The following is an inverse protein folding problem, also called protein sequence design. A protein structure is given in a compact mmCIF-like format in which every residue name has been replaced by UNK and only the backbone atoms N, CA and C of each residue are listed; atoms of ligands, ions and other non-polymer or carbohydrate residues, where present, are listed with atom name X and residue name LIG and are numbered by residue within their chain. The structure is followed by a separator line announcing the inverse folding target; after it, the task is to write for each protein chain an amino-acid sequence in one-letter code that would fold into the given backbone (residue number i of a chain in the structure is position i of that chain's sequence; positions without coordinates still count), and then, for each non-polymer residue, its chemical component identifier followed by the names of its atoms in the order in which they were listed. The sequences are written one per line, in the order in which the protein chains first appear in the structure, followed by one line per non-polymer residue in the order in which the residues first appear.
data_IF_650117236135
#
_entry.id   IF_650117236135
#
_cell.length_a   1.000
_cell.length_b   1.000
_cell.length_c   1.000
_cell.angle_alpha   90.00
_cell.angle_beta   90.00
_cell.angle_gamma   90.00
#
_symmetry.space_group_name_H-M   'P 1'
#
loop_
_entity.id
_entity.type
_entity.pdbx_description
1 polymer ?
#
# COMPACT_ATOMS: atom_id res chain seq x y z
N UNK A 1 17.07 7.78 -15.56
CA UNK A 1 18.19 6.63 -15.32
C UNK A 1 17.13 5.58 -15.30
N UNK A 2 16.78 5.20 -16.86
CA UNK A 2 15.24 4.27 -17.49
C UNK A 2 15.91 2.51 -16.76
N UNK A 3 14.81 1.81 -16.05
CA UNK A 3 14.58 0.30 -15.74
C UNK A 3 14.63 -0.22 -16.77
N UNK A 4 15.64 -0.22 -17.48
CA UNK A 4 16.05 -1.62 -19.23
C UNK A 4 17.56 -1.28 -19.01
N UNK A 5 18.07 -2.57 -19.15
CA UNK A 5 19.24 -3.12 -19.21
C UNK A 5 19.83 -3.55 -18.36
N UNK A 6 19.66 -4.58 -17.72
CA UNK A 6 20.47 -5.87 -17.17
C UNK A 6 20.79 -6.84 -18.03
N UNK A 7 22.05 -6.48 -18.50
CA UNK A 7 22.41 -7.56 -19.97
C UNK A 7 22.89 -9.04 -19.10
N UNK A 8 22.74 -9.57 -19.93
CA UNK A 8 23.12 -11.13 -20.24
C UNK A 8 24.30 -11.62 -19.24
N UNK A 9 25.23 -10.55 -19.46
CA UNK A 9 26.56 -10.98 -18.07
C UNK A 9 25.87 -11.46 -17.00
N UNK A 10 25.26 -10.77 -16.49
CA UNK A 10 25.33 -11.17 -15.01
C UNK A 10 24.56 -12.61 -14.04
N UNK A 11 23.80 -12.95 -15.54
CA UNK A 11 23.59 -14.35 -15.44
C UNK A 11 24.66 -15.20 -14.64
N UNK A 12 25.98 -15.66 -15.45
CA UNK A 12 27.09 -16.62 -14.80
C UNK A 12 27.22 -16.26 -13.81
N UNK A 13 27.22 -15.57 -12.68
CA UNK A 13 28.21 -15.41 -11.74
C UNK A 13 27.96 -15.99 -10.42
N UNK A 14 26.93 -15.93 -10.30
CA UNK A 14 25.42 -16.22 -8.80
C UNK A 14 25.32 -17.75 -8.30
N UNK A 15 26.08 -18.73 -8.88
CA UNK A 15 25.33 -19.84 -8.40
C UNK A 15 26.01 -20.01 -7.09
N UNK A 16 25.99 -19.61 -5.56
CA UNK A 16 26.05 -20.69 -4.69
C UNK A 16 25.61 -18.98 -3.47
N UNK A 17 25.17 -19.66 -2.50
CA UNK A 17 24.36 -18.57 -1.23
C UNK A 17 22.83 -18.64 -1.61
N UNK A 18 21.85 -19.45 -0.58
CA UNK A 18 21.24 -19.36 0.27
C UNK A 18 20.50 -20.32 0.96
N UNK A 19 21.04 -21.41 1.16
CA UNK A 19 19.69 -22.48 1.95
C UNK A 19 19.36 -22.33 2.79
N UNK A 20 18.68 -21.40 3.66
CA UNK A 20 17.90 -21.35 5.00
C UNK A 20 16.66 -20.44 4.67
N UNK A 21 16.92 -19.84 3.65
CA UNK A 21 15.36 -19.25 3.40
C UNK A 21 14.51 -20.03 2.08
N UNK A 22 14.89 -20.79 1.80
CA UNK A 22 14.21 -21.32 0.35
C UNK A 22 13.50 -22.30 0.82
N UNK A 23 13.01 -22.99 2.14
CA UNK A 23 12.44 -23.97 2.54
C UNK A 23 11.57 -23.74 2.87
N UNK A 24 10.88 -22.08 3.61
CA UNK A 24 9.99 -22.02 3.32
C UNK A 24 9.12 -21.60 2.14
N UNK A 25 9.72 -21.33 0.99
CA UNK A 25 8.91 -20.75 -0.33
C UNK A 25 8.58 -22.33 -0.94
N UNK A 26 9.82 -23.12 -0.29
CA UNK A 26 9.59 -24.70 -1.14
C UNK A 26 8.06 -25.33 -0.58
N UNK A 27 7.92 -25.47 0.87
CA UNK A 27 6.73 -25.62 1.49
C UNK A 27 5.48 -24.92 1.06
N UNK A 28 5.21 -23.24 1.22
CA UNK A 28 4.28 -22.97 0.34
C UNK A 28 4.04 -23.31 -1.03
N UNK A 29 5.04 -23.32 -1.81
CA UNK A 29 4.74 -23.78 -3.07
C UNK A 29 3.95 -25.07 -3.18
N UNK A 30 4.76 -26.14 -2.35
CA UNK A 30 3.58 -27.76 -2.42
C UNK A 30 2.35 -27.34 -1.95
N UNK A 31 2.23 -26.90 -1.30
CA UNK A 31 0.40 -26.42 -0.80
C UNK A 31 -0.16 -25.87 -2.37
N UNK A 32 0.09 -25.21 -3.07
CA UNK A 32 -0.41 -24.39 -4.24
C UNK A 32 -0.23 -25.35 -5.48
N UNK A 33 0.81 -26.51 -5.12
CA UNK A 33 0.63 -27.24 -6.13
C UNK A 33 -0.02 -28.81 -6.35
N UNK A 34 -0.90 -29.06 -5.19
CA UNK A 34 -1.87 -30.04 -5.02
C UNK A 34 -3.00 -29.44 -6.19
N UNK A 35 -3.30 -31.03 -6.90
CA UNK A 35 -3.89 -30.98 -8.02
C UNK A 35 -4.51 -29.70 -8.75
N UNK A 36 -4.30 -29.40 -10.39
CA UNK A 36 -5.16 -28.23 -10.95
C UNK A 36 -6.87 -28.20 -10.15
N UNK A 37 -6.50 -27.02 -9.45
CA UNK A 37 -7.99 -27.21 -9.06
C UNK A 37 -8.14 -25.22 -9.23
N UNK A 38 -9.22 -24.77 -9.54
CA UNK A 38 -9.75 -23.37 -9.79
C UNK A 38 -9.13 -22.36 -9.00
N UNK A 39 -8.23 -22.78 -8.08
CA UNK A 39 -7.46 -22.25 -6.88
C UNK A 39 -6.20 -22.06 -7.31
N UNK A 40 -5.33 -22.43 -8.54
CA UNK A 40 -4.22 -22.26 -8.74
C UNK A 40 -4.13 -21.19 -9.37
N UNK A 41 -3.20 -20.48 -8.73
CA UNK A 41 -2.53 -18.55 -9.25
C UNK A 41 -1.01 -18.89 -9.96
N UNK A 42 -0.73 -19.79 -9.91
CA UNK A 42 0.72 -20.29 -10.71
C UNK A 42 0.91 -21.31 -11.73
N UNK A 43 1.40 -21.33 -12.93
CA UNK A 43 2.45 -22.36 -13.72
C UNK A 43 3.02 -23.47 -12.88
N UNK A 44 3.56 -24.27 -13.02
CA UNK A 44 4.66 -25.72 -12.49
C UNK A 44 5.55 -24.82 -12.61
N UNK A 45 6.52 -24.23 -13.46
CA UNK A 45 7.38 -23.19 -13.52
C UNK A 45 7.51 -22.01 -12.42
N UNK A 46 6.49 -21.76 -11.51
CA UNK A 46 6.23 -20.51 -10.97
C UNK A 46 5.35 -19.49 -11.75
N UNK A 47 5.61 -18.97 -12.95
CA UNK A 47 4.75 -18.47 -13.57
C UNK A 47 3.50 -17.98 -13.26
N UNK A 48 2.70 -17.02 -13.65
CA UNK A 48 1.63 -16.54 -13.13
C UNK A 48 0.76 -16.86 -14.45
N UNK A 49 -0.39 -17.77 -14.30
CA UNK A 49 -1.41 -17.89 -15.30
C UNK A 49 -1.83 -17.03 -15.93
N UNK A 50 -2.32 -16.41 -15.05
CA UNK A 50 -3.06 -15.36 -15.90
C UNK A 50 -3.63 -14.27 -14.71
N UNK A 51 -3.11 -12.89 -15.24
CA UNK A 51 -3.27 -11.73 -14.67
C UNK A 51 -4.73 -11.21 -14.30
N UNK A 52 -5.92 -11.86 -15.20
CA UNK A 52 -7.20 -11.62 -14.45
C UNK A 52 -7.72 -12.50 -13.44
N UNK A 53 -7.17 -13.59 -13.89
CA UNK A 53 -7.56 -14.58 -12.68
C UNK A 53 -7.04 -14.33 -11.28
N UNK A 54 -5.45 -13.38 -11.16
CA UNK A 54 -4.95 -12.82 -10.19
C UNK A 54 -5.73 -11.76 -9.25
N UNK A 55 -6.42 -10.79 -10.79
CA UNK A 55 -7.54 -9.69 -10.01
C UNK A 55 -8.89 -10.15 -9.30
N UNK A 56 -9.27 -11.27 -10.03
CA UNK A 56 -10.79 -12.14 -9.37
C UNK A 56 -10.70 -12.17 -8.47
N UNK A 57 -9.75 -13.03 -8.26
CA UNK A 57 -8.98 -13.72 -6.52
C UNK A 57 -8.98 -12.53 -5.85
N UNK A 58 -8.12 -11.94 -5.83
CA UNK A 58 -7.97 -10.57 -5.00
C UNK A 58 -8.99 -9.92 -4.59
N UNK A 59 -10.09 -9.28 -6.09
CA UNK A 59 -11.12 -8.99 -5.76
C UNK A 59 -12.38 -9.58 -4.73
N UNK A 60 -12.42 -10.68 -5.19
CA UNK A 60 -13.69 -11.13 -4.98
C UNK A 60 -13.06 -12.42 -2.95
N UNK A 61 -12.46 -12.40 -2.78
CA UNK A 61 -11.66 -13.36 -1.74
C UNK A 61 -10.91 -12.28 -1.11
N UNK A 62 -11.23 -12.37 0.38
CA UNK A 62 -9.98 -11.97 1.91
C UNK A 62 -9.19 -13.05 1.83
N UNK A 63 -7.92 -12.69 1.51
CA UNK A 63 -6.59 -13.27 1.31
C UNK A 63 -6.11 -13.66 2.43
N UNK A 64 -5.49 -14.77 2.85
CA UNK A 64 -4.52 -15.52 3.86
C UNK A 64 -3.28 -14.84 3.89
N UNK A 65 -2.76 -14.40 4.84
CA UNK A 65 -1.49 -13.65 4.56
C UNK A 65 -0.19 -14.89 4.12
N UNK A 66 -0.58 -16.24 3.77
CA UNK A 66 -0.07 -17.00 2.98
C UNK A 66 -0.10 -16.64 1.47
N UNK A 67 -1.52 -16.55 1.08
CA UNK A 67 -1.28 -15.92 -0.07
C UNK A 67 -1.33 -14.97 -0.74
N UNK A 68 -1.18 -13.67 0.37
CA UNK A 68 -0.44 -12.26 -0.23
C UNK A 68 0.67 -12.54 -0.03
N UNK A 69 1.74 -13.60 0.09
CA UNK A 69 3.08 -13.74 0.19
C UNK A 69 3.03 -14.18 -1.94
N UNK A 70 2.00 -14.92 -2.18
CA UNK A 70 1.90 -14.63 -3.77
C UNK A 70 1.53 -14.04 -4.16
N UNK A 71 0.59 -13.17 -3.82
CA UNK A 71 0.14 -12.22 -4.79
C UNK A 71 0.21 -10.89 -5.02
N UNK A 72 0.55 -10.24 -3.81
CA UNK A 72 1.21 -8.97 -3.22
C UNK A 72 2.67 -8.77 -4.22
N UNK A 73 3.61 -9.86 -4.55
CA UNK A 73 4.86 -9.27 -5.25
C UNK A 73 4.06 -8.77 -6.91
N UNK A 74 3.35 -9.70 -6.89
CA UNK A 74 2.82 -9.04 -8.63
C UNK A 74 2.15 -7.98 -8.55
N UNK A 75 0.85 -7.86 -7.51
CA UNK A 75 0.18 -6.69 -7.05
C UNK A 75 0.88 -5.37 -7.57
N UNK A 76 2.60 -5.16 -6.13
CA UNK A 76 2.76 -4.48 -6.28
C UNK A 76 4.39 -4.25 -7.31
N UNK A 77 3.95 -5.04 -8.53
CA UNK A 77 4.92 -5.59 -9.80
C UNK A 77 6.32 -5.46 -9.72
N UNK A 78 6.39 -6.37 -8.27
CA UNK A 78 8.20 -6.99 -8.18
C UNK A 78 8.10 -7.59 -9.01
N UNK A 79 6.99 -9.30 -9.71
CA UNK A 79 7.25 -9.74 -10.55
C UNK A 79 6.57 -9.50 -12.34
N UNK A 80 6.51 -9.51 -12.80
CA UNK A 80 5.94 -9.52 -14.16
C UNK A 80 5.43 -11.16 -14.04
N UNK A 81 4.35 -11.58 -14.93
CA UNK A 81 3.46 -12.57 -15.13
C UNK A 81 4.37 -13.86 -16.04
N UNK A 82 5.28 -13.42 -16.29
CA UNK A 82 6.36 -14.25 -17.37
C UNK A 82 7.09 -15.00 -16.49
N UNK A 83 7.65 -14.30 -14.96
CA UNK A 83 8.47 -14.93 -14.37
C UNK A 83 8.38 -16.00 -13.86
N UNK A 84 9.58 -17.03 -14.39
CA UNK A 84 9.67 -18.53 -13.59
C UNK A 84 10.02 -18.33 -11.71
N UNK A 85 9.96 -19.42 -11.25
CA UNK A 85 11.12 -19.31 -10.12
C UNK A 85 12.11 -19.42 -10.20
N UNK A 86 12.83 -19.76 -11.34
CA UNK A 86 14.32 -19.70 -11.47
C UNK A 86 14.66 -18.00 -11.91
N UNK A 87 13.85 -16.84 -12.44
CA UNK A 87 13.89 -15.75 -12.67
C UNK A 87 13.44 -15.27 -11.35
N UNK A 88 12.58 -15.47 -10.48
CA UNK A 88 12.57 -14.54 -9.18
C UNK A 88 13.36 -14.88 -8.46
N UNK A 89 13.85 -16.17 -8.32
CA UNK A 89 15.69 -15.92 -7.59
C UNK A 89 16.79 -15.62 -8.25
N UNK A 90 17.05 -15.25 -9.17
CA UNK A 90 17.97 -14.38 -9.67
C UNK A 90 17.42 -12.91 -9.48
N UNK A 91 16.41 -12.84 -9.48
CA UNK A 91 15.69 -11.20 -9.28
C UNK A 91 15.97 -10.76 -7.46
N UNK A 92 15.86 -11.82 -6.77
CA UNK A 92 16.09 -11.40 -5.53
C UNK A 92 17.36 -11.39 -5.12
N UNK A 93 18.01 -12.16 -5.66
CA UNK A 93 20.13 -11.80 -5.65
C UNK A 93 20.20 -10.95 -5.85
N UNK A 94 20.07 -10.58 -7.42
CA UNK A 94 20.04 -9.13 -7.81
C UNK A 94 19.60 -8.06 -7.04
N UNK A 95 17.83 -7.96 -6.54
CA UNK A 95 17.86 -6.99 -5.44
C UNK A 95 18.73 -7.08 -4.22
N UNK A 96 19.36 -7.82 -3.92
CA UNK A 96 19.49 -8.35 -2.27
C UNK A 96 20.85 -7.42 -2.38
N UNK A 97 21.37 -7.61 -3.33
CA UNK A 97 23.19 -7.33 -4.11
C UNK A 97 22.70 -5.42 -3.83
N UNK A 98 21.86 -4.77 -5.00
CA UNK A 98 21.59 -3.72 -5.25
C UNK A 98 21.24 -2.82 -3.88
N UNK A 99 20.15 -3.35 -3.28
CA UNK A 99 19.49 -2.82 -2.34
C UNK A 99 21.15 -2.31 -0.92
N UNK A 100 21.54 -3.66 -0.69
CA UNK A 100 22.90 -3.75 0.24
C UNK A 100 23.99 -2.37 0.16
N UNK A 101 24.13 -2.41 -1.45
CA UNK A 101 25.38 -1.37 -1.95
C UNK A 101 24.62 0.03 -1.44
N UNK A 102 23.21 0.53 -2.11
CA UNK A 102 22.44 1.77 -1.64
C UNK A 102 22.41 1.44 0.04
N UNK A 103 22.10 0.80 0.55
CA UNK A 103 22.28 1.02 2.18
C UNK A 103 23.72 1.48 3.05
N UNK A 104 24.63 0.86 2.27
CA UNK A 104 25.99 1.08 2.98
C UNK A 104 26.46 2.30 2.72
N UNK A 105 25.99 3.03 1.27
CA UNK A 105 26.43 3.89 1.22
C UNK A 105 26.24 5.73 2.21
N UNK A 106 24.69 5.47 2.60
CA UNK A 106 24.19 6.12 3.27
C UNK A 106 24.55 5.91 4.71
N UNK A 107 24.60 4.57 5.18
CA UNK A 107 25.43 4.01 6.71
C UNK A 107 26.48 5.10 6.77
N UNK A 108 28.03 5.21 5.59
CA UNK A 108 28.74 5.67 6.27
C UNK A 108 29.07 7.11 6.02
N UNK A 109 28.21 7.81 4.90
CA UNK A 109 27.54 9.29 5.48
C UNK A 109 27.60 9.45 7.00
N UNK A 110 25.97 8.51 7.62
CA UNK A 110 25.99 8.46 9.05
C UNK A 110 26.83 8.56 10.03
N UNK A 111 27.91 7.60 9.87
CA UNK A 111 28.95 7.63 10.66
C UNK A 111 30.00 8.48 10.74
N UNK A 112 29.99 8.96 9.26
CA UNK A 112 30.89 10.18 9.03
C UNK A 112 30.25 11.90 9.87
N UNK A 113 29.15 11.59 10.39
CA UNK A 113 28.53 12.71 11.00
C UNK A 113 27.91 13.82 9.63
N UNK A 114 27.37 13.36 8.64
CA UNK A 114 27.39 14.55 7.51
C UNK A 114 25.79 15.01 7.96
N UNK A 115 25.70 16.42 8.12
CA UNK A 115 24.51 16.82 9.04
C UNK A 115 22.60 16.05 8.32
N UNK A 116 22.98 16.55 6.66
CA UNK A 116 22.00 15.75 5.77
C UNK A 116 21.34 14.47 6.69
N UNK A 117 22.18 13.68 6.36
CA UNK A 117 22.20 12.45 6.31
C UNK A 117 21.73 11.63 8.02
N UNK A 118 22.05 12.45 8.91
CA UNK A 118 21.79 12.44 10.51
C UNK A 118 20.22 13.28 10.59
N UNK A 119 20.27 14.32 10.35
CA UNK A 119 19.11 14.82 10.12
C UNK A 119 17.39 13.95 9.73
N UNK A 120 17.83 13.36 8.80
CA UNK A 120 17.15 12.65 7.88
C UNK A 120 16.78 11.57 9.09
N UNK A 121 17.91 10.46 9.53
CA UNK A 121 17.72 9.85 10.14
C UNK A 121 16.77 10.54 11.14
N UNK A 122 17.12 10.92 12.12
CA UNK A 122 16.21 11.31 13.25
C UNK A 122 14.89 11.69 13.14
N UNK A 123 14.64 12.47 12.00
CA UNK A 123 13.33 12.43 11.24
C UNK A 123 12.38 10.81 11.27
N UNK A 124 13.28 10.36 10.42
CA UNK A 124 12.44 8.66 10.04
C UNK A 124 12.69 7.90 11.50
N UNK A 125 13.65 8.04 12.10
CA UNK A 125 13.01 7.38 13.83
C UNK A 125 12.63 7.31 14.40
N UNK A 126 12.08 8.99 14.34
CA UNK A 126 10.76 8.97 15.24
C UNK A 126 9.37 9.06 14.60
N UNK A 127 9.44 8.63 13.71
CA UNK A 127 7.88 8.04 13.10
C UNK A 127 7.90 6.80 12.56
N UNK A 128 8.75 5.55 12.48
CA UNK A 128 9.21 4.41 12.66
C UNK A 128 8.96 4.17 13.87
N UNK A 129 9.39 4.54 15.20
CA UNK A 129 9.31 4.59 16.67
C UNK A 129 7.61 4.64 16.90
N UNK A 130 7.00 5.08 16.31
CA UNK A 130 5.55 5.71 16.29
C UNK A 130 4.42 5.06 15.81
N UNK A 131 4.63 4.85 14.48
CA UNK A 131 4.19 3.28 13.79
C UNK A 131 3.58 2.67 14.06
N UNK A 132 2.57 1.84 14.08
CA UNK A 132 1.84 0.55 14.31
C UNK A 132 2.28 0.19 15.13
N UNK A 133 2.55 0.69 16.26
CA UNK A 133 3.31 0.20 17.19
C UNK A 133 2.64 -0.88 18.28
N UNK A 134 1.74 -1.13 18.02
CA UNK A 134 0.60 -2.10 18.60
C UNK A 134 0.61 -3.41 17.68
N UNK A 135 1.10 -3.48 17.15
CA UNK A 135 1.33 -4.89 16.47
C UNK A 135 3.07 -5.44 16.60
N UNK A 136 2.72 -6.54 17.32
CA UNK A 136 3.56 -7.06 18.20
C UNK A 136 4.98 -7.27 16.99
N UNK A 137 4.86 -7.41 16.10
CA UNK A 137 6.23 -7.62 14.75
C UNK A 137 6.78 -7.07 14.79
N UNK A 138 6.62 -5.55 14.73
CA UNK A 138 7.12 -4.49 14.15
C UNK A 138 7.94 -3.74 15.76
N UNK A 139 7.53 -4.54 16.97
CA UNK A 139 8.67 -4.47 17.77
C UNK A 139 10.00 -4.49 17.84
N UNK A 140 10.06 -5.50 16.83
CA UNK A 140 11.22 -6.38 16.30
C UNK A 140 12.02 -6.13 15.35
N UNK A 141 11.20 -5.19 14.26
CA UNK A 141 11.38 -5.20 12.91
C UNK A 141 11.42 -3.64 12.68
N UNK A 142 11.82 -2.85 13.73
CA UNK A 142 11.79 -1.12 13.25
C UNK A 142 13.48 -0.95 12.96
N UNK A 143 14.49 -1.80 12.94
CA UNK A 143 15.66 -1.58 12.20
C UNK A 143 15.34 -1.78 10.46
N UNK A 144 14.51 -2.47 10.38
CA UNK A 144 14.25 -2.90 8.86
C UNK A 144 13.38 -2.06 8.37
N UNK A 145 12.31 -1.45 9.06
CA UNK A 145 11.52 -0.29 8.54
C UNK A 145 12.61 1.04 8.08
N UNK A 146 13.27 1.38 9.50
CA UNK A 146 13.95 2.27 9.41
C UNK A 146 15.48 2.56 7.84
N UNK A 147 15.87 1.10 7.52
CA UNK A 147 16.90 0.88 6.85
C UNK A 147 15.82 1.25 5.10
N UNK A 148 14.88 0.48 5.15
CA UNK A 148 13.84 0.27 3.59
C UNK A 148 13.57 2.23 3.85
N UNK A 149 13.26 2.86 4.76
CA UNK A 149 12.61 4.37 4.62
C UNK A 149 13.92 5.34 4.35
N UNK A 150 15.01 5.37 4.97
CA UNK A 150 16.33 6.12 4.75
C UNK A 150 16.54 5.72 3.23
N UNK A 151 16.98 4.33 2.73
CA UNK A 151 17.17 3.67 1.55
C UNK A 151 16.53 4.64 0.60
N UNK A 152 15.14 5.03 1.07
CA UNK A 152 13.86 5.28 0.02
C UNK A 152 14.38 6.71 -0.36
N UNK A 153 14.34 7.50 0.76
CA UNK A 153 14.47 8.97 0.82
C UNK A 153 15.88 9.53 0.40
N UNK A 154 16.78 8.73 0.67
CA UNK A 154 17.77 9.18 -0.29
C UNK A 154 17.87 9.28 -1.34
N UNK A 155 18.10 8.05 -2.35
CA UNK A 155 17.84 7.91 -3.28
C UNK A 155 16.57 8.01 -4.17
N UNK A 156 15.56 8.61 -3.72
CA UNK A 156 14.02 9.47 -4.09
C UNK A 156 13.69 10.67 -3.71
N UNK A 157 14.92 12.31 -3.81
CA UNK A 157 14.83 13.27 -2.81
C UNK A 157 13.39 13.87 -3.44
N UNK A 158 12.63 13.61 -4.16
CA UNK A 158 11.36 14.30 -4.64
C UNK A 158 10.76 13.13 -5.05
N UNK A 159 9.49 12.87 -3.95
CA UNK A 159 9.40 13.29 -3.00
C UNK A 159 10.17 13.62 -1.53
N UNK A 160 11.34 12.90 -1.83
CA UNK A 160 12.27 12.58 -0.45
C UNK A 160 11.44 12.08 0.67
N UNK A 161 11.34 12.31 2.08
CA UNK A 161 10.53 11.78 3.25
C UNK A 161 9.60 12.58 3.60
N UNK A 162 8.80 12.25 3.76
CA UNK A 162 7.28 12.95 4.13
C UNK A 162 6.29 12.07 5.17
N UNK A 163 5.94 12.72 6.31
CA UNK A 163 5.32 12.09 7.62
C UNK A 163 4.26 11.05 6.88
N UNK A 164 4.14 9.92 7.20
CA UNK A 164 2.58 9.32 6.66
C UNK A 164 3.40 8.09 5.68
N UNK A 165 4.55 8.09 4.97
CA UNK A 165 5.46 7.33 4.20
C UNK A 165 5.65 5.89 4.87
N UNK A 166 6.35 5.67 6.50
CA UNK A 166 6.18 4.73 6.94
C UNK A 166 4.97 3.98 7.17
N UNK A 167 3.92 4.82 7.14
CA UNK A 167 2.45 4.41 6.95
C UNK A 167 2.10 3.24 5.72
N UNK A 168 2.60 3.68 4.87
CA UNK A 168 2.08 3.10 3.57
C UNK A 168 3.23 1.98 3.24
N UNK A 169 4.47 2.00 4.11
CA UNK A 169 5.69 0.66 4.24
C UNK A 169 5.56 -0.67 4.69
N UNK A 170 4.63 0.18 5.80
CA UNK A 170 3.80 -1.60 7.03
C UNK A 170 3.64 -2.50 6.32
N UNK A 171 2.54 -1.69 6.05
CA UNK A 171 1.79 -3.69 5.20
C UNK A 171 2.33 -3.95 3.93
N UNK A 172 3.20 -3.49 3.43
CA UNK A 172 4.39 -4.13 1.99
C UNK A 172 5.32 -5.07 3.25
N UNK A 173 6.13 -4.32 4.23
CA UNK A 173 7.16 -5.21 5.07
C UNK A 173 6.34 -6.17 6.07
N UNK A 174 5.31 -6.19 6.40
CA UNK A 174 4.63 -6.89 6.89
C UNK A 174 4.09 -8.37 6.40
N UNK A 175 3.61 -8.08 4.92
CA UNK A 175 3.61 -9.38 4.15
C UNK A 175 4.98 -10.09 3.38
N UNK A 176 5.89 -9.13 3.02
CA UNK A 176 6.54 -9.55 2.48
C UNK A 176 7.76 -9.88 3.38
N UNK A 177 8.35 -9.77 4.37
CA UNK A 177 8.68 -10.02 5.59
C UNK A 177 10.13 -10.15 4.95
N UNK A 178 10.62 -8.98 3.81
CA UNK A 178 11.82 -9.08 3.31
C UNK A 178 12.52 -8.14 3.21
N UNK A 179 12.92 -7.37 4.04
CA UNK A 179 14.01 -5.74 3.77
C UNK A 179 14.20 -5.32 2.15
N UNK A 180 15.04 -6.07 1.30
CA UNK A 180 14.97 -5.82 0.04
C UNK A 180 14.28 -5.88 -0.60
N UNK A 181 13.03 -6.76 -0.66
CA UNK A 181 11.69 -6.69 -1.71
C UNK A 181 11.13 -5.72 -1.56
N UNK A 182 10.60 -5.52 -0.18
CA UNK A 182 9.86 -4.48 0.56
C UNK A 182 10.30 -2.60 0.09
N UNK A 183 11.74 -2.82 0.17
CA UNK A 183 12.39 -1.96 -0.64
C UNK A 183 11.57 -1.67 -1.94
N UNK A 184 12.05 -2.74 -3.08
CA UNK A 184 11.98 -2.03 -4.18
C UNK A 184 10.27 -2.36 -4.37
N UNK A 185 9.40 -3.02 -3.48
CA UNK A 185 7.77 -2.85 -3.86
C UNK A 185 7.37 -1.08 -2.79
N UNK A 186 8.33 -0.88 -2.10
CA UNK A 186 7.74 0.37 -1.60
C UNK A 186 8.38 1.33 -2.60
N UNK A 187 9.32 1.10 -3.49
CA UNK A 187 9.56 2.20 -4.59
C UNK A 187 8.60 1.94 -5.62
N UNK A 188 8.24 0.86 -6.03
CA UNK A 188 7.45 0.30 -7.35
C UNK A 188 5.88 1.04 -6.52
N UNK A 189 5.23 1.21 -5.39
CA UNK A 189 4.31 1.85 -4.91
C UNK A 189 4.19 3.26 -5.30
N UNK A 190 5.20 3.59 -4.71
CA UNK A 190 5.68 5.23 -4.71
C UNK A 190 5.43 6.00 -6.21
N UNK A 191 6.52 5.11 -6.55
CA UNK A 191 7.05 5.65 -8.91
C UNK A 191 5.28 5.98 -8.70
N UNK A 192 4.80 4.48 -8.94
CA UNK A 192 3.60 4.42 -9.71
C UNK A 192 2.09 5.21 -9.55
N UNK A 193 2.29 5.33 -7.83
CA UNK A 193 0.93 5.76 -7.33
C UNK A 193 0.74 7.24 -6.02
N UNK A 194 1.93 6.94 -5.37
CA UNK A 194 1.88 7.95 -3.74
C UNK A 194 2.84 9.12 -4.34
N UNK A 195 3.70 9.02 -5.10
CA UNK A 195 4.72 10.07 -5.07
C UNK A 195 3.98 11.47 -5.05
N UNK A 196 3.31 11.57 -6.16
CA UNK A 196 1.86 13.01 -6.34
C UNK A 196 1.50 13.17 -5.16
N UNK A 197 1.23 12.35 -4.28
CA UNK A 197 0.65 12.61 -2.74
C UNK A 197 1.30 13.07 -1.90
N UNK A 198 2.65 13.00 -1.85
CA UNK A 198 3.67 13.38 -0.94
C UNK A 198 4.26 14.43 -1.62
N UNK A 199 3.95 15.23 -2.86
CA UNK A 199 4.81 16.38 -3.55
C UNK A 199 4.38 17.32 -2.62
N UNK A 200 5.01 18.62 -2.44
CA UNK A 200 5.05 19.60 -1.52
C UNK A 200 4.35 20.30 -2.23
N UNK A 201 3.68 20.79 -3.14
CA UNK A 201 2.90 21.47 -3.60
C UNK A 201 0.80 20.85 -3.61
N UNK A 202 1.26 19.25 -3.14
CA UNK A 202 0.04 19.19 -2.82
C UNK A 202 -0.93 19.00 -3.89
N UNK A 203 -0.98 19.15 -5.02
CA UNK A 203 -1.90 19.65 -5.76
C UNK A 203 -2.70 18.19 -6.48
N UNK A 204 -1.84 16.83 -6.33
CA UNK A 204 -3.02 15.96 -6.13
C UNK A 204 -3.83 15.54 -5.23
N UNK A 205 -3.63 15.60 -4.16
CA UNK A 205 -4.46 15.46 -3.04
C UNK A 205 -5.44 16.26 -2.66
N UNK A 206 -5.16 17.74 -2.99
CA UNK A 206 -6.04 18.57 -3.17
C UNK A 206 -7.28 18.36 -4.54
N UNK A 207 -6.69 17.57 -5.41
CA UNK A 207 -7.28 17.19 -6.28
C UNK A 207 -8.50 16.11 -6.33
N UNK A 208 -8.31 15.50 -5.77
CA UNK A 208 -8.36 14.14 -4.79
C UNK A 208 -9.64 14.77 -3.65
N UNK A 209 -9.55 15.67 -2.73
CA UNK A 209 -10.37 16.56 -2.07
C UNK A 209 -11.86 17.02 -2.69
N UNK A 210 -11.16 17.97 -3.95
CA UNK A 210 -12.44 18.47 -4.56
C UNK A 210 -13.29 17.09 -5.00
N UNK A 211 -12.43 15.94 -6.16
CA UNK A 211 -13.49 14.89 -6.49
C UNK A 211 -14.36 14.18 -5.27
N UNK A 212 -13.70 13.84 -3.88
CA UNK A 212 -14.44 13.35 -2.78
C UNK A 212 -15.46 14.14 -2.55
N UNK A 213 -15.55 15.80 -2.30
CA UNK A 213 -16.48 16.70 -1.89
C UNK A 213 -17.72 16.35 -3.04
N UNK A 214 -17.29 16.31 -4.56
CA UNK A 214 -18.27 16.43 -5.71
C UNK A 214 -19.33 15.05 -5.53
N UNK A 215 -18.31 14.00 -5.62
CA UNK A 215 -19.05 12.46 -5.39
C UNK A 215 -19.94 12.47 -4.30
N UNK A 216 -19.19 12.88 -3.18
CA UNK A 216 -20.01 12.88 -1.64
C UNK A 216 -21.15 13.55 -1.65
N UNK A 217 -21.39 14.75 -1.79
CA UNK A 217 -22.44 15.81 -2.12
C UNK A 217 -23.49 14.45 -3.01
N UNK A 218 -23.28 13.92 -4.21
CA UNK A 218 -23.89 13.29 -4.91
C UNK A 218 -24.64 12.39 -4.62
N UNK A 219 -23.84 11.65 -3.46
CA UNK A 219 -24.26 9.94 -3.17
C UNK A 219 -25.06 10.31 -1.85
N UNK A 220 -24.78 11.54 -1.03
CA UNK A 220 -25.26 11.65 0.30
C UNK A 220 -25.05 12.72 0.14
N UNK A 221 -26.05 13.90 0.04
CA UNK A 221 -25.89 15.40 0.90
C UNK A 221 -26.31 16.11 2.02
N UNK A 222 -27.52 15.05 2.51
CA UNK A 222 -27.82 14.86 4.76
C UNK A 222 -26.57 14.88 4.93
N UNK A 223 -25.65 13.29 4.78
CA UNK A 223 -24.41 13.37 5.72
C UNK A 223 -23.43 14.77 5.09
N UNK A 224 -23.48 14.90 3.69
CA UNK A 224 -22.36 16.21 3.36
C UNK A 224 -22.79 17.17 4.26
N UNK A 225 -24.17 17.65 4.20
CA UNK A 225 -24.61 18.85 4.92
C UNK A 225 -24.19 18.73 6.72
N UNK A 226 -24.42 17.44 7.24
CA UNK A 226 -24.31 17.55 8.55
C UNK A 226 -22.26 17.47 8.99
N UNK A 227 -21.53 17.57 7.96
CA UNK A 227 -19.86 17.38 7.79
C UNK A 227 -19.23 18.68 7.39
N UNK A 228 -19.80 19.31 6.42
CA UNK A 228 -19.05 20.47 5.79
C UNK A 228 -19.03 22.05 6.29
N UNK A 229 -19.19 21.98 7.77
CA UNK A 229 -19.72 23.63 7.97
C UNK A 229 -18.99 24.42 8.12
N UNK A 230 -17.28 24.03 7.97
CA UNK A 230 -15.95 24.96 7.56
C UNK A 230 -15.47 24.06 6.85
N UNK A 231 -15.41 24.31 5.36
CA UNK A 231 -14.45 23.72 4.07
C UNK A 231 -13.12 23.82 4.50
N UNK A 232 -12.58 24.48 5.31
CA UNK A 232 -11.08 24.13 6.22
C UNK A 232 -10.89 22.88 7.10
N UNK A 233 -11.86 22.43 7.61
CA UNK A 233 -12.17 21.49 9.25
C UNK A 233 -12.13 19.75 8.06
N UNK A 234 -11.72 19.81 6.36
CA UNK A 234 -11.79 18.68 5.95
C UNK A 234 -10.58 17.97 6.37
N UNK A 235 -9.83 18.51 7.50
CA UNK A 235 -8.37 17.62 7.67
C UNK A 235 -8.45 16.31 8.18
N UNK A 236 -9.37 15.51 7.95
CA UNK A 236 -9.83 14.33 8.54
C UNK A 236 -9.42 13.40 7.08
N UNK A 237 -10.21 13.99 6.21
CA UNK A 237 -10.53 13.64 4.47
C UNK A 237 -8.72 13.44 4.08
N UNK A 238 -8.03 14.55 4.45
CA UNK A 238 -6.82 14.68 3.61
C UNK A 238 -5.65 13.80 4.07
N UNK A 239 -5.72 13.10 5.54
CA UNK A 239 -4.96 11.78 6.13
C UNK A 239 -5.90 10.53 5.38
N UNK A 240 -7.05 10.53 5.30
CA UNK A 240 -7.60 9.23 4.54
C UNK A 240 -7.33 9.27 3.06
N UNK A 241 -6.80 10.08 2.39
CA UNK A 241 -6.81 10.07 0.93
C UNK A 241 -5.41 9.51 0.92
N UNK A 242 -4.36 10.40 1.50
CA UNK A 242 -3.17 10.03 1.46
C UNK A 242 -2.86 9.35 2.27
N UNK A 243 -3.79 8.06 2.55
CA UNK A 243 -2.75 6.41 3.22
C UNK A 243 -3.61 5.79 2.93
N UNK A 244 -4.79 5.66 2.00
CA UNK A 244 -5.60 4.95 1.59
C UNK A 244 -6.33 4.14 2.55
N UNK A 245 -6.78 5.26 3.55
CA UNK A 245 -7.81 5.05 4.90
C UNK A 245 -7.00 3.80 5.85
N UNK A 246 -5.47 3.46 5.62
CA UNK A 246 -4.94 2.74 6.36
C UNK A 246 -5.38 3.19 8.02
N UNK A 247 -5.58 3.97 8.29
CA UNK A 247 -5.64 4.53 9.93
C UNK A 247 -7.42 4.13 10.14
N UNK A 248 -7.90 3.49 9.48
CA UNK A 248 -9.61 4.20 9.93
C UNK A 248 -9.93 2.44 10.31
N UNK A 249 -9.29 1.50 10.04
CA UNK A 249 -9.46 -0.03 10.57
C UNK A 249 -8.39 -0.55 11.97
N UNK A 250 -8.97 -1.00 12.36
CA UNK A 250 -8.68 -1.39 13.61
C UNK A 250 -7.82 -2.63 14.10
N UNK A 251 -7.99 -3.36 12.78
CA UNK A 251 -7.51 -5.14 12.99
C UNK A 251 -7.05 -4.82 11.46
N UNK A 252 -5.48 -5.78 11.53
CA UNK A 252 -4.63 -5.34 10.50
C UNK A 252 -5.03 -6.11 9.41
N UNK A 253 -5.26 -6.91 9.85
CA UNK A 253 -6.11 -7.90 8.10
C UNK A 253 -7.03 -6.90 7.37
N UNK A 254 -7.60 -6.41 8.34
CA UNK A 254 -8.98 -5.42 7.24
C UNK A 254 -8.15 -4.31 6.61
N UNK A 255 -7.25 -3.65 7.25
CA UNK A 255 -6.16 -2.68 6.49
C UNK A 255 -5.62 -3.30 5.16
N UNK A 256 -5.06 -4.66 5.59
CA UNK A 256 -4.40 -5.49 4.39
C UNK A 256 -5.49 -5.29 3.38
N UNK A 257 -6.47 -5.92 3.50
CA UNK A 257 -7.60 -5.95 2.72
C UNK A 257 -8.35 -4.95 2.10
N UNK A 258 -8.44 -3.50 2.82
CA UNK A 258 -8.92 -2.48 1.88
C UNK A 258 -7.26 -2.24 0.89
N UNK A 259 -6.24 -2.21 1.47
CA UNK A 259 -5.19 -1.69 0.34
C UNK A 259 -5.32 -3.14 -0.87
N UNK A 260 -5.05 -4.14 -0.56
CA UNK A 260 -5.55 -5.14 -1.68
C UNK A 260 -6.49 -4.25 -2.82
N UNK A 261 -7.84 -4.04 -2.09
CA UNK A 261 -9.10 -3.58 -3.26
C UNK A 261 -8.76 -2.39 -3.75
N UNK A 262 -7.64 -1.36 -3.04
CA UNK A 262 -7.32 -0.08 -3.69
C UNK A 262 -6.26 -0.25 -4.58
N UNK A 263 -4.97 -0.97 -4.09
CA UNK A 263 -3.79 -1.32 -5.09
C UNK A 263 -4.33 -2.22 -5.82
N UNK A 264 -5.27 -2.78 -6.80
CA UNK A 264 -5.57 -3.76 -7.37
C UNK A 264 -6.03 -3.16 -8.55
N UNK A 265 -6.43 -1.44 -8.40
CA UNK A 265 -6.83 -0.62 -9.68
C UNK A 265 -5.95 -0.16 -10.36
N UNK A 266 -4.81 -0.41 -10.07
CA UNK A 266 -3.51 0.18 -10.47
C UNK A 266 -3.00 -1.25 -11.34
N UNK A 267 -3.49 -2.39 -11.45
CA UNK A 267 -2.58 -3.16 -12.39
C UNK A 267 -3.42 -3.19 -13.93
N UNK A 268 -4.16 -2.06 -14.41
CA UNK A 268 -5.15 -2.56 -15.53
C UNK A 268 -4.02 -2.56 -16.75
N UNK A 269 -3.87 -3.46 -17.49
CA UNK A 269 -2.82 -3.10 -18.80
C UNK A 269 -3.08 -2.22 -20.03
N UNK A 270 -4.58 -2.56 -19.50
CA UNK A 270 -4.63 -1.37 -21.75
C UNK A 270 -5.07 0.38 -21.01
N UNK A 271 -4.87 1.06 -19.80
CA UNK A 271 -5.04 2.22 -19.28
C UNK A 271 -3.31 2.66 -19.01
N UNK A 272 -3.47 4.25 -19.79
CA UNK A 272 -2.33 5.05 -19.66
C UNK A 272 -2.33 5.34 -18.28
N UNK A 273 -0.91 5.66 -17.38
CA UNK A 273 -0.90 6.04 -15.92
C UNK A 273 -2.10 6.74 -15.69
N UNK A 274 -2.40 7.74 -16.09
CA UNK A 274 -3.56 9.07 -15.59
C UNK A 274 -4.89 7.59 -15.83
N UNK A 275 -5.14 7.38 -15.95
CA UNK A 275 -6.82 6.61 -16.15
C UNK A 275 -6.46 5.23 -14.75
N UNK A 276 -5.21 4.69 -14.88
CA UNK A 276 -4.85 3.78 -13.34
C UNK A 276 -4.79 4.75 -12.53
N UNK A 277 -4.39 5.86 -12.19
CA UNK A 277 -4.56 7.01 -11.14
C UNK A 277 -6.29 7.30 -10.78
N UNK A 278 -7.14 7.87 -11.82
CA UNK A 278 -8.02 7.95 -11.60
C UNK A 278 -9.01 7.15 -10.84
N UNK A 279 -8.50 5.72 -11.55
CA UNK A 279 -9.68 4.46 -11.08
C UNK A 279 -9.24 4.05 -9.47
N UNK A 280 -7.92 4.51 -9.35
CA UNK A 280 -7.43 3.98 -7.60
C UNK A 280 -7.67 5.19 -6.68
N UNK A 281 -7.92 6.37 -7.44
CA UNK A 281 -8.25 7.26 -6.21
C UNK A 281 -10.27 7.60 -6.11
N UNK A 282 -10.61 6.92 -7.53
CA UNK A 282 -12.25 6.86 -7.25
C UNK A 282 -12.56 6.04 -6.42
N UNK A 283 -11.73 4.44 -6.20
CA UNK A 283 -11.91 3.59 -5.42
C UNK A 283 -11.73 4.00 -3.50
N UNK A 284 -10.50 4.69 -3.68
CA UNK A 284 -10.25 5.03 -2.27
C UNK A 284 -11.41 6.13 -2.01
N UNK A 285 -12.59 7.21 -3.01
CA UNK A 285 -13.01 7.98 -2.34
C UNK A 285 -14.40 7.01 -1.94
N UNK A 286 -15.01 6.23 -2.97
CA UNK A 286 -15.80 5.33 -2.37
C UNK A 286 -15.70 4.74 -0.67
N UNK A 287 -14.34 3.84 -0.91
CA UNK A 287 -14.25 3.58 0.48
C UNK A 287 -14.53 4.23 1.16
N UNK A 288 -13.60 6.05 1.69
CA UNK A 288 -14.06 7.01 2.64
C UNK A 288 -15.78 7.42 2.53
N UNK A 289 -16.17 7.62 1.42
CA UNK A 289 -17.83 7.86 1.78
C UNK A 289 -18.62 6.95 2.21
N UNK A 290 -18.05 5.13 2.38
CA UNK A 290 -18.66 3.82 2.47
C UNK A 290 -18.34 3.92 4.24
N UNK A 291 -17.15 4.30 4.30
CA UNK A 291 -16.76 4.75 5.89
C UNK A 291 -17.66 5.69 6.65
N UNK A 292 -18.05 6.96 5.93
CA UNK A 292 -19.01 7.84 6.61
C UNK A 292 -20.13 6.99 7.18
N UNK A 293 -20.69 6.60 5.52
CA UNK A 293 -21.85 5.97 5.61
C UNK A 293 -21.91 4.45 6.67
N UNK A 294 -21.72 4.10 6.99
CA UNK A 294 -21.30 3.34 7.97
C UNK A 294 -21.43 3.35 9.41
N UNK A 295 -21.06 4.86 9.80
CA UNK A 295 -21.02 5.68 10.99
C UNK A 295 -22.22 6.67 11.33
N UNK A 296 -23.38 6.80 9.85
CA UNK A 296 -24.09 7.65 9.36
C UNK A 296 -24.89 8.15 10.57
N UNK A 297 -25.70 7.09 11.45
CA UNK A 297 -26.18 7.13 12.90
C UNK A 297 -25.48 8.07 13.58
N UNK A 298 -24.56 7.50 14.09
CA UNK A 298 -23.80 8.62 14.87
C UNK A 298 -23.18 9.79 14.44
N UNK A 299 -22.97 10.18 13.17
CA UNK A 299 -22.58 11.32 12.99
C UNK A 299 -23.45 12.72 12.60
N UNK A 300 -24.62 11.66 12.79
CA UNK A 300 -26.11 12.39 12.52
C UNK A 300 -26.50 13.13 13.80
N UNK A 301 -26.24 11.78 14.84
CA UNK A 301 -26.89 12.18 16.12
C UNK A 301 -25.61 13.30 16.70
N UNK A 302 -24.66 13.49 16.54
CA UNK A 302 -23.94 15.00 17.13
C UNK A 302 -24.43 16.03 17.19
N UNK A 303 -24.75 16.62 18.17
CA UNK A 303 -25.48 17.61 18.31
C UNK A 303 -24.73 19.04 18.33
N UNK A 304 -23.45 19.00 18.13
CA UNK A 304 -22.40 20.58 17.98
C UNK A 304 -21.34 19.59 17.52
N UNK A 305 -20.71 20.95 16.66
CA UNK A 305 -19.01 20.89 15.82
C UNK A 305 -18.16 19.88 16.75
N UNK A 306 -18.03 20.16 18.17
CA UNK A 306 -17.53 19.71 19.30
C UNK A 306 -17.56 17.98 19.12
N UNK A 307 -18.69 17.82 19.20
CA UNK A 307 -19.00 15.87 19.47
C UNK A 307 -18.35 15.76 17.44
N UNK A 308 -18.47 16.48 16.90
CA UNK A 308 -18.26 16.20 15.24
C UNK A 308 -16.34 15.99 14.86
N UNK A 309 -15.89 16.93 15.65
CA UNK A 309 -14.21 16.84 16.08
C UNK A 309 -14.12 16.02 17.10
N UNK A 310 -14.52 15.35 18.07
CA UNK A 310 -14.46 14.12 19.22
C UNK A 310 -14.63 13.14 17.54
N UNK A 311 -15.57 12.89 16.95
CA UNK A 311 -15.82 11.91 16.20
C UNK A 311 -14.72 12.00 15.35
N UNK A 312 -14.24 12.82 14.85
CA UNK A 312 -12.93 12.81 13.62
C UNK A 312 -11.43 12.63 13.61
N UNK A 313 -11.48 13.03 14.98
CA UNK A 313 -10.04 13.27 15.38
C UNK A 313 -9.39 12.71 17.00
N UNK A 314 -10.68 12.21 17.56
CA UNK A 314 -10.33 10.91 18.75
C UNK A 314 -10.04 9.69 18.47
N UNK A 315 -8.21 9.48 18.71
CA UNK A 315 -7.92 8.66 18.76
C UNK A 315 -8.30 6.94 18.93
N UNK A 316 -9.34 7.19 19.96
CA UNK A 316 -9.47 5.88 20.65
C UNK A 316 -10.21 5.02 19.59
N UNK A 317 -9.61 3.99 19.55
CA UNK A 317 -9.50 2.32 18.58
C UNK A 317 -11.15 1.55 18.68
N UNK A 318 -11.83 2.12 20.21
CA UNK A 318 -12.61 1.77 20.58
C UNK A 318 -14.13 2.44 20.06
N UNK A 319 -13.71 3.59 19.35
CA UNK A 319 -14.58 4.29 18.35
C UNK A 319 -15.17 3.53 17.08
N UNK A 320 -13.89 2.89 16.48
CA UNK A 320 -14.27 2.67 15.24
C UNK A 320 -14.88 0.86 15.27
N UNK A 321 -14.62 0.23 16.46
CA UNK A 321 -14.71 -1.29 16.61
C UNK A 321 -16.22 -1.82 15.70
N UNK A 322 -16.79 -0.82 15.77
CA UNK A 322 -18.33 -1.14 15.75
C UNK A 322 -18.69 -1.54 14.11
N UNK A 323 -17.39 -1.10 13.10
CA UNK A 323 -17.25 -0.60 11.89
C UNK A 323 -17.36 -2.11 11.25
N UNK A 324 -18.06 -2.59 10.36
CA UNK A 324 -18.56 -3.74 9.40
C UNK A 324 -17.24 -3.42 7.99
N UNK A 325 -16.15 -3.55 7.62
CA UNK A 325 -15.05 -3.86 6.91
C UNK A 325 -16.07 -4.41 5.90
N UNK A 326 -16.59 -5.19 5.48
CA UNK A 326 -17.30 -6.15 4.80
C UNK A 326 -18.46 -5.40 3.78
N UNK A 327 -19.47 -4.57 5.08
CA UNK A 327 -20.21 -3.66 4.13
C UNK A 327 -19.50 -2.20 3.75
N UNK A 328 -18.43 -1.94 4.25
CA UNK A 328 -17.52 -0.56 3.84
C UNK A 328 -17.62 -1.13 2.60
N UNK A 329 -16.65 -2.14 2.19
CA UNK A 329 -16.07 -2.21 1.16
C UNK A 329 -17.08 -3.10 0.17
N UNK A 330 -18.14 -3.62 0.54
CA UNK A 330 -18.95 -4.00 -0.60
C UNK A 330 -19.85 -2.82 -1.61
N UNK A 331 -20.15 -1.81 -0.27
CA UNK A 331 -20.94 -0.32 -0.48
C UNK A 331 -19.93 -0.03 -1.63
N UNK A 332 -18.55 0.27 -1.27
CA UNK A 332 -17.44 0.69 -2.37
C UNK A 332 -17.54 0.19 -3.35
N UNK A 333 -17.56 -1.28 -3.55
CA UNK A 333 -17.57 -1.74 -4.68
C UNK A 333 -18.38 -1.36 -5.76
N UNK A 334 -19.96 -1.86 -4.86
CA UNK A 334 -20.96 -1.18 -5.84
C UNK A 334 -21.10 0.25 -6.34
N UNK A 335 -20.34 0.96 -5.75
CA UNK A 335 -20.54 2.82 -6.00
C UNK A 335 -19.43 2.70 -7.17
N UNK A 336 -18.44 1.60 -7.23
CA UNK A 336 -17.37 1.99 -8.15
C UNK A 336 -17.83 1.37 -9.88
N UNK A 337 -18.34 0.56 -9.42
CA UNK A 337 -19.52 -0.25 -10.05
C UNK A 337 -20.72 0.33 -11.05
N UNK A 338 -21.18 1.17 -10.08
CA UNK A 338 -22.40 1.83 -10.86
C UNK A 338 -21.75 2.95 -11.87
N UNK A 339 -19.92 3.67 -11.08
CA UNK A 339 -20.00 4.93 -11.77
C UNK A 339 -19.26 4.71 -13.15
N UNK A 340 -18.86 3.41 -13.19
CA UNK A 340 -18.21 2.40 -14.68
C UNK A 340 -19.37 2.21 -15.52
N UNK A 341 -20.70 1.62 -15.23
CA UNK A 341 -21.56 1.44 -15.99
C UNK A 341 -22.07 2.95 -16.20
N UNK A 342 -21.94 3.89 -15.59
CA UNK A 342 -22.17 5.08 -15.93
C UNK A 342 -21.84 5.93 -16.81
N UNK A 343 -20.63 5.23 -17.19
CA UNK A 343 -19.48 5.89 -17.88
C UNK A 343 -19.74 5.33 -19.44
N UNK A 344 -20.40 4.05 -19.65
CA UNK A 344 -20.73 3.39 -21.06
C UNK A 344 -21.34 4.10 -21.49
#
# INVERSE_FOLDING_TARGET
MTIELVSQREYQMFNSVDRHHGHIWQNLLKSCFGAQTDDCLLNEDGSLIDANRLRRTISNEQQSHKKRHITWPYLLNIYSSSMTNSDKRIYRNGAKIRYNKLKRAWQERVSQGDSFYVKLADTILKDVRRTDRHIKIFKKKKQQLFNIMMTYSVYHPSPGYSQGMTDMLTPIFYVLMNECLSYFAFCSLMTRYMSSLFDRDQTEIYRRIRLFTSIFRSIDNELWNKIHFHEEDNFYIYRWLLLDCKREFSQFDHVLRVLELVWIHTMSPLADSQAKSNARSLFTIFVCISILQEDRRIILSCSNEEDLHKYFFSSSSSSRSHRSTKRILQRAQLYYSNYKASQK
#
